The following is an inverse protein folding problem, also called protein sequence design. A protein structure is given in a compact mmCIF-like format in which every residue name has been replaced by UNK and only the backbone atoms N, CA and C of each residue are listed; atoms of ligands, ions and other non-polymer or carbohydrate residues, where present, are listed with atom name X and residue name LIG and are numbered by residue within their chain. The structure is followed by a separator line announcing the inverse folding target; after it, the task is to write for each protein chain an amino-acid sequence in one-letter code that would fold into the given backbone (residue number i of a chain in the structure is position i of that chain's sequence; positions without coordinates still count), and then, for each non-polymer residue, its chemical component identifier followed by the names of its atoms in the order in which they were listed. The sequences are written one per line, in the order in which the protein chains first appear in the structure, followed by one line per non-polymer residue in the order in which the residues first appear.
data_IF_702562605504
#
_entry.id   IF_702562605504
#
_cell.length_a   1.000
_cell.length_b   1.000
_cell.length_c   1.000
_cell.angle_alpha   90.00
_cell.angle_beta   90.00
_cell.angle_gamma   90.00
#
_symmetry.space_group_name_H-M   'P 1'
#
loop_
_entity.id
_entity.type
_entity.pdbx_description
1 polymer ?
#
# COMPACT_ATOMS: atom_id res chain seq x y z
N UNK A 1 -46.93 2.26 25.01
CA UNK A 1 -46.04 1.55 25.63
C UNK A 1 -45.02 1.30 23.98
N UNK A 2 -44.88 2.94 23.68
CA UNK A 2 -43.70 2.81 23.05
C UNK A 2 -41.92 2.68 23.43
N UNK A 3 -41.76 1.48 23.19
CA UNK A 3 -40.50 0.67 23.12
C UNK A 3 -39.18 1.87 22.34
N UNK A 4 -38.02 3.05 22.86
CA UNK A 4 -37.56 3.69 22.22
C UNK A 4 -36.56 2.67 21.13
N UNK A 5 -36.81 3.13 19.61
CA UNK A 5 -36.45 1.87 18.86
C UNK A 5 -34.79 2.27 18.94
N UNK A 6 -33.77 1.29 19.00
CA UNK A 6 -32.43 1.42 19.45
C UNK A 6 -31.73 2.69 18.32
N UNK A 7 -31.19 3.19 18.94
CA UNK A 7 -30.21 4.37 17.86
C UNK A 7 -29.07 3.70 17.33
N UNK A 8 -29.27 3.09 16.47
CA UNK A 8 -28.13 2.65 15.53
C UNK A 8 -27.24 3.71 15.53
N UNK A 9 -26.44 3.67 15.98
CA UNK A 9 -25.03 3.91 15.89
C UNK A 9 -24.50 4.49 14.70
N UNK A 10 -24.76 5.25 14.38
CA UNK A 10 -24.40 5.47 12.66
C UNK A 10 -22.65 5.73 12.65
N UNK A 11 -22.38 4.69 11.60
CA UNK A 11 -21.30 4.42 11.68
C UNK A 11 -19.94 5.72 11.61
N UNK A 12 -19.17 5.65 12.67
CA UNK A 12 -18.67 6.77 13.34
C UNK A 12 -17.07 5.76 11.83
N UNK A 13 -16.50 6.67 11.29
CA UNK A 13 -15.32 6.15 10.82
C UNK A 13 -15.08 6.28 9.23
N UNK A 14 -16.33 6.21 8.37
CA UNK A 14 -15.87 6.40 7.12
C UNK A 14 -15.92 7.54 6.01
N UNK A 15 -14.65 8.12 6.15
CA UNK A 15 -14.87 9.40 5.28
C UNK A 15 -14.54 8.80 3.99
N UNK A 16 -15.79 9.37 3.30
CA UNK A 16 -15.74 9.78 1.96
C UNK A 16 -14.46 9.45 1.31
N UNK A 17 -14.14 8.92 0.25
CA UNK A 17 -13.49 9.09 -0.45
C UNK A 17 -12.83 10.12 -1.32
N UNK A 18 -13.63 11.17 -1.20
CA UNK A 18 -13.62 12.04 -2.19
C UNK A 18 -13.02 13.26 -1.38
N UNK A 19 -13.60 12.82 0.19
CA UNK A 19 -13.00 14.24 0.89
C UNK A 19 -11.24 13.46 1.11
N UNK A 20 -10.72 12.34 1.23
CA UNK A 20 -9.48 11.96 0.89
C UNK A 20 -8.53 12.29 -0.28
N UNK A 21 -9.41 12.61 -1.55
CA UNK A 21 -8.83 12.77 -2.51
C UNK A 21 -8.93 14.35 -2.71
N UNK A 22 -9.35 15.28 -1.83
CA UNK A 22 -9.56 16.46 -1.97
C UNK A 22 -10.67 17.04 -3.80
N UNK A 23 -11.57 15.86 -4.09
CA UNK A 23 -12.13 15.99 -4.96
C UNK A 23 -11.12 15.92 -6.69
N UNK A 24 -9.69 15.17 -6.38
CA UNK A 24 -9.03 15.17 -7.49
C UNK A 24 -9.43 13.71 -7.89
N UNK A 25 -9.17 13.02 -9.37
CA UNK A 25 -9.79 12.03 -9.97
C UNK A 25 -8.32 10.48 -9.56
N UNK A 26 -9.13 9.76 -9.46
CA UNK A 26 -8.29 8.60 -8.87
C UNK A 26 -6.87 7.76 -10.25
N UNK A 27 -5.73 8.00 -10.32
CA UNK A 27 -5.02 7.51 -11.19
C UNK A 27 -5.33 6.06 -11.47
N UNK A 28 -5.10 5.83 -12.74
CA UNK A 28 -5.34 4.69 -13.19
C UNK A 28 -4.38 3.63 -12.79
N UNK A 29 -4.07 2.23 -13.58
CA UNK A 29 -3.23 1.18 -13.18
C UNK A 29 -1.59 1.11 -13.55
N UNK A 30 -1.49 2.34 -14.37
CA UNK A 30 -0.26 2.36 -15.38
C UNK A 30 0.70 2.68 -14.73
N UNK A 31 0.50 3.83 -13.80
CA UNK A 31 1.39 4.59 -13.21
C UNK A 31 1.94 3.57 -12.00
N UNK A 32 1.12 2.89 -11.12
CA UNK A 32 1.36 2.54 -10.26
C UNK A 32 0.68 0.77 -9.96
N UNK A 33 1.23 -0.10 -10.40
CA UNK A 33 0.61 -1.73 -10.13
C UNK A 33 0.36 -1.85 -9.04
N UNK A 34 -0.32 -2.66 -8.55
CA UNK A 34 -1.48 -3.38 -7.69
C UNK A 34 0.36 -4.13 -6.55
N UNK A 35 1.11 -4.64 -7.48
CA UNK A 35 2.65 -5.59 -6.99
C UNK A 35 3.64 -4.19 -7.19
N UNK A 36 3.63 -3.08 -7.26
CA UNK A 36 4.71 -2.41 -7.16
C UNK A 36 5.33 -1.90 -5.72
N UNK A 37 6.50 -2.64 -5.10
CA UNK A 37 7.05 -2.16 -4.26
C UNK A 37 7.50 -0.54 -3.66
N UNK A 38 6.89 -0.27 -2.47
CA UNK A 38 6.88 1.11 -2.23
C UNK A 38 8.10 1.46 -1.16
N UNK A 39 8.45 2.33 -0.70
CA UNK A 39 9.44 2.52 0.39
C UNK A 39 9.80 3.63 0.81
N UNK A 40 9.64 4.77 1.70
CA UNK A 40 10.38 5.90 2.53
C UNK A 40 11.44 5.52 1.77
N UNK A 41 11.94 7.20 0.99
CA UNK A 41 13.27 7.04 0.27
C UNK A 41 14.35 7.55 1.77
N UNK A 42 15.53 7.00 1.87
CA UNK A 42 16.60 7.30 2.32
C UNK A 42 16.74 8.85 3.01
N UNK A 43 17.00 9.17 4.32
CA UNK A 43 16.88 10.16 4.72
C UNK A 43 16.39 11.59 4.49
N UNK A 44 14.71 11.53 3.99
CA UNK A 44 14.02 11.94 3.99
C UNK A 44 13.28 11.85 5.27
N UNK A 45 12.87 13.22 5.69
CA UNK A 45 11.58 13.37 6.40
C UNK A 45 10.28 13.41 6.41
N UNK A 46 9.43 13.16 7.37
CA UNK A 46 7.75 13.42 6.91
C UNK A 46 7.42 15.00 6.22
N UNK A 47 6.47 15.01 5.40
CA UNK A 47 5.78 16.29 4.83
C UNK A 47 5.59 16.99 6.19
N UNK A 48 5.56 18.29 6.38
CA UNK A 48 4.63 19.27 8.10
C UNK A 48 3.36 18.87 7.46
N UNK A 49 2.99 18.98 8.76
CA UNK A 49 1.04 18.77 8.83
C UNK A 49 0.54 17.81 7.85
N UNK A 50 1.35 16.74 7.52
CA UNK A 50 0.55 15.51 6.92
C UNK A 50 -0.65 15.29 7.22
N UNK A 51 -1.78 14.99 6.61
CA UNK A 51 -3.03 14.31 6.43
C UNK A 51 -2.63 12.84 7.22
N UNK A 52 -4.15 12.45 8.28
CA UNK A 52 -3.77 11.10 8.45
C UNK A 52 -3.72 9.91 7.83
N UNK A 53 -3.70 9.92 6.48
CA UNK A 53 -3.77 8.86 5.95
C UNK A 53 -2.12 8.89 5.20
N UNK A 54 -1.42 10.25 4.81
CA UNK A 54 -0.49 10.51 4.95
C UNK A 54 0.57 9.89 6.19
N UNK A 55 0.59 10.52 7.16
CA UNK A 55 1.12 9.90 8.46
C UNK A 55 1.11 8.26 8.35
N UNK A 56 -0.01 7.67 8.39
CA UNK A 56 -0.06 6.34 8.21
C UNK A 56 0.84 5.80 6.93
N UNK A 57 0.77 6.31 6.03
CA UNK A 57 1.27 5.32 5.11
C UNK A 57 2.75 5.38 5.31
N UNK A 58 3.62 6.62 5.84
CA UNK A 58 4.62 7.05 6.14
C UNK A 58 5.26 5.81 6.90
N UNK A 59 4.32 6.24 8.15
CA UNK A 59 4.46 5.01 9.39
C UNK A 59 5.03 3.62 8.80
N UNK A 60 3.81 3.64 8.02
CA UNK A 60 3.83 1.74 7.39
C UNK A 60 4.95 1.68 6.66
N UNK A 61 5.27 2.54 5.70
CA UNK A 61 6.65 2.35 4.49
C UNK A 61 7.46 2.52 5.07
N UNK A 62 8.04 3.06 6.34
CA UNK A 62 8.97 3.38 7.23
C UNK A 62 9.72 1.91 7.33
N UNK A 63 8.92 1.07 7.82
CA UNK A 63 9.16 -0.30 8.23
C UNK A 63 10.28 -1.21 7.28
N UNK A 64 9.65 -0.97 5.79
CA UNK A 64 10.65 -1.22 4.57
C UNK A 64 9.78 -1.52 3.51
N UNK A 65 9.87 -1.88 2.33
CA UNK A 65 9.42 -2.81 1.14
C UNK A 65 7.81 -3.20 1.11
N UNK A 66 6.60 -2.91 0.90
CA UNK A 66 5.20 -2.58 0.76
C UNK A 66 4.72 -2.56 -0.88
N UNK A 67 4.01 -3.84 -1.33
CA UNK A 67 3.28 -3.48 -2.25
C UNK A 67 2.47 -2.73 -2.36
N UNK A 68 1.74 -1.69 -3.12
CA UNK A 68 0.41 -0.66 -3.28
C UNK A 68 -0.90 -1.94 -2.48
N UNK A 69 -0.70 -2.98 -2.62
CA UNK A 69 -1.77 -3.60 -2.56
C UNK A 69 -1.84 -4.10 -1.45
N UNK A 70 -0.47 -4.34 -0.08
CA UNK A 70 -0.58 -4.40 0.88
C UNK A 70 0.09 -2.75 1.90
N UNK A 71 0.01 -1.45 1.45
CA UNK A 71 -0.57 -0.73 1.61
C UNK A 71 -2.08 0.12 1.37
N UNK A 72 -2.37 -0.29 1.06
CA UNK A 72 -3.93 0.03 0.79
C UNK A 72 -4.57 -1.02 1.92
N UNK A 73 -4.07 -2.53 1.52
CA UNK A 73 -4.98 -3.69 2.89
C UNK A 73 -5.13 -3.54 4.12
N UNK A 74 -3.17 -2.73 4.57
CA UNK A 74 -3.15 -2.44 5.85
C UNK A 74 -3.79 -1.18 6.46
N UNK A 75 -3.99 0.27 5.39
CA UNK A 75 -5.13 0.76 6.04
C UNK A 75 -6.57 1.13 5.94
N UNK A 76 -6.94 -0.07 5.65
CA UNK A 76 -8.15 0.06 4.85
C UNK A 76 -8.59 0.44 4.13
N UNK A 77 -7.73 1.52 2.97
CA UNK A 77 -8.04 2.54 2.02
C UNK A 77 -8.56 1.86 0.56
N UNK A 78 -9.37 2.88 -0.30
CA UNK A 78 -9.77 1.65 -1.14
C UNK A 78 -8.37 2.25 -1.91
N UNK A 79 -8.18 1.22 -3.53
CA UNK A 79 -6.73 1.27 -4.00
C UNK A 79 -6.69 2.41 -4.53
N UNK A 80 -7.42 3.21 -5.61
CA UNK A 80 -7.57 4.21 -6.08
C UNK A 80 -6.90 5.16 -4.82
N UNK A 81 -7.34 5.42 -4.14
CA UNK A 81 -6.82 6.14 -2.97
C UNK A 81 -5.24 6.45 -2.29
N UNK A 82 -5.21 5.17 -2.03
CA UNK A 82 -3.56 4.64 -1.82
C UNK A 82 -2.71 5.13 -3.21
N UNK A 83 -3.26 4.97 -4.30
CA UNK A 83 -1.96 5.36 -5.13
C UNK A 83 -1.81 6.81 -5.57
N UNK A 84 -3.15 7.44 -5.73
CA UNK A 84 -3.09 8.67 -5.78
C UNK A 84 -2.30 9.38 -4.15
N UNK A 85 -2.47 9.14 -3.11
CA UNK A 85 -1.69 9.77 -2.30
C UNK A 85 0.07 8.95 -2.54
N UNK A 86 0.28 7.76 -2.58
CA UNK A 86 1.59 6.74 -2.77
C UNK A 86 2.22 7.76 -4.15
N UNK A 87 1.42 8.25 -4.89
CA UNK A 87 2.18 8.97 -6.24
C UNK A 87 2.58 10.22 -6.02
N UNK A 88 1.55 11.06 -5.15
CA UNK A 88 2.15 12.04 -4.65
C UNK A 88 3.41 12.37 -3.89
N UNK A 89 3.23 11.43 -2.91
CA UNK A 89 4.12 10.93 -2.15
C UNK A 89 5.78 10.82 -2.96
N UNK A 90 5.58 9.93 -4.27
CA UNK A 90 6.74 9.53 -5.23
C UNK A 90 7.05 11.15 -5.53
N UNK A 91 6.22 12.04 -6.31
CA UNK A 91 6.44 13.25 -7.42
C UNK A 91 6.99 13.96 -6.33
N UNK A 92 6.58 14.44 -4.92
CA UNK A 92 7.68 14.83 -4.08
C UNK A 92 8.99 14.27 -3.68
N UNK A 93 9.05 13.07 -4.06
CA UNK A 93 10.52 12.37 -3.69
C UNK A 93 10.89 11.65 -1.98
N UNK A 94 9.42 11.80 -1.71
CA UNK A 94 9.60 11.00 0.04
C UNK A 94 9.49 9.81 -0.59
N UNK A 95 9.07 8.98 -1.44
CA UNK A 95 8.57 7.91 -1.51
C UNK A 95 9.73 7.04 -2.91
N UNK A 96 10.64 6.26 -2.56
CA UNK A 96 11.24 5.12 -3.96
C UNK A 96 10.08 4.33 -4.41
N UNK A 97 10.18 4.13 -5.72
CA UNK A 97 9.47 3.21 -6.67
C UNK A 97 10.60 1.90 -6.97
N UNK A 98 10.13 0.29 -6.08
CA UNK A 98 10.54 -0.96 -6.82
C UNK A 98 9.39 -1.69 -8.41
N UNK A 99 9.83 -0.92 -9.51
CA UNK A 99 9.14 -2.10 -10.53
C UNK A 99 8.87 -3.36 -10.00
N UNK A 100 8.09 -3.69 -10.11
CA UNK A 100 7.35 -5.47 -10.38
C UNK A 100 8.90 -5.72 -11.10
N UNK A 101 9.00 -7.44 -10.29
CA UNK A 101 9.77 -8.04 -10.95
C UNK A 101 8.86 -8.89 -12.51
N UNK A 102 9.71 -8.98 -13.16
CA UNK A 102 9.54 -9.15 -14.52
C UNK A 102 8.58 -10.59 -14.46
N UNK A 103 8.09 -11.10 -14.77
CA UNK A 103 6.45 -12.02 -15.11
C UNK A 103 7.65 -13.19 -14.80
N UNK A 104 7.40 -14.36 -13.78
CA UNK A 104 8.96 -15.54 -14.09
C UNK A 104 8.29 -16.50 -14.87
N UNK A 105 9.40 -16.87 -15.78
CA UNK A 105 9.54 -17.20 -16.61
C UNK A 105 9.10 -18.75 -16.37
N UNK A 106 8.32 -19.88 -17.19
CA UNK A 106 8.40 -21.35 -17.12
C UNK A 106 9.43 -21.69 -16.54
N UNK A 107 10.00 -22.02 -15.42
CA UNK A 107 11.39 -23.10 -15.24
C UNK A 107 10.88 -24.65 -14.98
N UNK A 108 12.05 -25.26 -15.66
CA UNK A 108 11.64 -26.51 -14.86
C UNK A 108 11.18 -27.10 -14.17
N UNK A 109 10.54 -27.71 -13.26
CA UNK A 109 10.38 -28.18 -12.05
C UNK A 109 11.14 -29.15 -10.89
N UNK A 110 12.18 -29.83 -11.81
CA UNK A 110 13.48 -30.11 -11.18
C UNK A 110 14.09 -29.52 -11.02
N UNK A 111 14.61 -28.57 -11.59
CA UNK A 111 15.24 -27.40 -10.92
C UNK A 111 14.70 -26.62 -10.05
N UNK A 112 13.50 -26.47 -9.71
CA UNK A 112 13.11 -25.71 -8.39
C UNK A 112 13.16 -26.47 -6.81
N UNK A 113 12.88 -27.90 -7.89
CA UNK A 113 12.83 -28.94 -6.09
C UNK A 113 14.61 -29.03 -5.80
N UNK A 114 15.62 -29.24 -7.04
CA UNK A 114 17.11 -28.87 -6.80
C UNK A 114 17.47 -27.67 -5.63
N UNK A 115 16.93 -26.76 -5.88
CA UNK A 115 17.42 -25.10 -5.44
C UNK A 115 16.30 -24.96 -3.75
N UNK A 116 14.89 -25.60 -3.73
CA UNK A 116 14.80 -26.04 -2.13
C UNK A 116 14.94 -26.94 -1.92
N UNK A 117 15.95 -28.15 -2.22
CA UNK A 117 16.18 -29.33 -1.15
C UNK A 117 17.85 -28.77 -1.02
N UNK A 118 18.22 -27.63 -1.69
CA UNK A 118 19.67 -26.79 -1.56
C UNK A 118 19.61 -26.12 -0.25
N UNK A 119 18.55 -25.04 -0.46
CA UNK A 119 18.28 -24.30 0.76
C UNK A 119 17.73 -24.71 2.00
N UNK A 120 17.16 -26.22 2.20
CA UNK A 120 16.86 -26.83 3.58
C UNK A 120 18.25 -27.46 3.98
N UNK A 121 19.10 -27.76 3.29
CA UNK A 121 20.19 -28.04 3.57
C UNK A 121 21.17 -27.39 4.01
N UNK A 122 20.83 -26.08 3.87
CA UNK A 122 22.31 -24.64 3.58
C UNK A 122 21.68 -24.28 5.04
N UNK A 123 20.01 -23.67 5.49
CA UNK A 123 19.54 -22.98 5.95
C UNK A 123 18.76 -23.48 7.08
N UNK A 124 18.41 -25.17 7.38
CA UNK A 124 17.53 -25.80 7.48
C UNK A 124 18.15 -26.58 8.53
#
# INVERSE_FOLDING_TARGET
MTTPGEEQAVSSGFIRSYVITGGRGLPDAEGLSLVTLVTIAPDRQQPPNPSPEVRAIWELCSGGYLSVAEVAGHLELPVGVARLLLNDLADQGHLMRRKAPPPAQLVDRKILEEVLHGLHVRFG
#
